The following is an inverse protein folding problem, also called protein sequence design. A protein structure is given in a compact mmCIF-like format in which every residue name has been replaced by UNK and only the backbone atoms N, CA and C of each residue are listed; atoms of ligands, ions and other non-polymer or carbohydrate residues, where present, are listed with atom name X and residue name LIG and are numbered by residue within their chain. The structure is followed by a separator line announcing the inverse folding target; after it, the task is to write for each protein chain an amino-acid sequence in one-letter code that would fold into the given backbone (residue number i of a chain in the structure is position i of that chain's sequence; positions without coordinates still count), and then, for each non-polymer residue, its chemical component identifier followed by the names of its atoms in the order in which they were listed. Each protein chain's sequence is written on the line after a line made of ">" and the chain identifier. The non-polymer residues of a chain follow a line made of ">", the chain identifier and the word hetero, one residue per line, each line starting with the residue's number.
data_IF_881478306518
#
_entry.id   IF_881478306518
#
_cell.length_a   1.000
_cell.length_b   1.000
_cell.length_c   1.000
_cell.angle_alpha   90.00
_cell.angle_beta   90.00
_cell.angle_gamma   90.00
#
_symmetry.space_group_name_H-M   'P 1'
#
loop_
_entity.id
_entity.type
_entity.pdbx_description
1 polymer ?
#
# COMPACT_ATOMS: atom_id res chain seq x y z
N UNK A 1 -17.55 60.94 -19.07
CA UNK A 1 -16.93 59.89 -20.25
C UNK A 1 -15.66 59.82 -20.44
N UNK A 2 -15.51 58.76 -19.78
CA UNK A 2 -13.52 58.08 -19.92
C UNK A 2 -13.51 57.66 -21.30
N UNK A 3 -12.67 57.98 -22.01
CA UNK A 3 -12.29 57.66 -23.26
C UNK A 3 -11.46 56.69 -23.18
N UNK A 4 -11.11 55.64 -23.40
CA UNK A 4 -9.73 54.49 -23.39
C UNK A 4 -9.12 55.04 -24.58
N UNK A 5 -7.80 55.11 -24.22
CA UNK A 5 -7.01 55.76 -25.25
C UNK A 5 -6.98 54.05 -26.61
N UNK A 6 -7.65 55.03 -27.40
CA UNK A 6 -7.49 53.83 -28.85
C UNK A 6 -5.91 53.66 -29.07
N UNK A 7 -5.69 52.57 -28.86
CA UNK A 7 -4.01 51.97 -28.90
C UNK A 7 -3.72 51.80 -30.40
N UNK A 8 -2.78 52.70 -31.07
CA UNK A 8 -2.11 52.45 -32.16
C UNK A 8 -2.15 51.13 -32.26
N UNK A 9 -1.89 50.71 -33.71
CA UNK A 9 -1.80 49.54 -34.61
C UNK A 9 -0.62 48.96 -33.73
N UNK A 10 0.71 49.55 -33.82
CA UNK A 10 1.81 48.84 -33.43
C UNK A 10 1.37 48.81 -31.85
N UNK A 11 0.86 49.36 -30.88
CA UNK A 11 1.06 49.47 -29.23
C UNK A 11 -0.11 47.87 -29.31
N UNK A 12 -0.96 47.66 -30.34
CA UNK A 12 -1.80 46.70 -30.70
C UNK A 12 -0.94 45.30 -31.01
N UNK A 13 -0.63 45.37 -31.65
CA UNK A 13 0.33 44.27 -32.78
C UNK A 13 1.50 43.89 -31.08
N UNK A 14 2.01 44.92 -30.43
CA UNK A 14 3.33 44.42 -29.71
C UNK A 14 2.43 43.66 -28.72
N UNK A 15 1.35 44.23 -28.03
CA UNK A 15 0.31 43.84 -26.87
C UNK A 15 -0.25 42.35 -27.25
N UNK A 16 -0.43 41.83 -28.24
CA UNK A 16 -0.95 40.69 -28.88
C UNK A 16 0.67 39.85 -28.70
N UNK A 17 1.28 40.13 -28.66
CA UNK A 17 2.54 38.93 -29.17
C UNK A 17 3.08 38.95 -27.56
N UNK A 18 3.51 39.51 -26.47
CA UNK A 18 3.04 39.93 -25.01
C UNK A 18 2.42 39.01 -24.44
N UNK A 19 1.18 39.34 -24.72
CA UNK A 19 -0.16 38.17 -24.10
C UNK A 19 0.51 36.94 -24.85
N UNK A 20 0.76 36.37 -25.96
CA UNK A 20 1.46 35.17 -26.42
C UNK A 20 2.23 34.85 -25.85
N UNK A 21 3.30 35.38 -25.50
CA UNK A 21 4.93 35.20 -24.74
C UNK A 21 4.40 34.81 -23.33
N UNK A 22 3.25 35.08 -22.73
CA UNK A 22 2.73 34.88 -21.45
C UNK A 22 2.33 33.60 -21.05
N UNK A 23 2.03 32.98 -22.64
CA UNK A 23 1.34 31.56 -22.69
C UNK A 23 -0.32 31.80 -22.72
N UNK A 24 -0.80 32.81 -23.38
CA UNK A 24 -2.52 32.77 -23.53
C UNK A 24 -2.24 32.73 -25.24
N UNK A 25 -3.56 31.59 -25.04
CA UNK A 25 -3.93 31.14 -26.38
C UNK A 25 -4.14 32.12 -27.41
N UNK A 26 -3.82 31.70 -29.05
CA UNK A 26 -4.34 32.88 -30.35
C UNK A 26 -5.58 33.17 -30.43
N UNK A 27 -6.14 31.66 -29.96
CA UNK A 27 -7.64 32.08 -29.90
C UNK A 27 -8.69 33.19 -28.82
N UNK A 28 -8.02 33.63 -27.59
CA UNK A 28 -8.27 34.06 -26.24
C UNK A 28 -8.09 35.20 -26.98
N UNK A 29 -6.71 35.41 -27.19
CA UNK A 29 -5.64 37.17 -27.91
C UNK A 29 -7.01 37.36 -28.73
N UNK A 30 -7.43 36.48 -29.95
CA UNK A 30 -7.89 36.84 -30.97
C UNK A 30 -9.31 37.33 -30.80
N UNK A 31 -10.30 36.77 -29.62
CA UNK A 31 -11.31 37.14 -28.92
C UNK A 31 -11.36 38.58 -28.34
N UNK A 32 -10.14 38.65 -27.44
CA UNK A 32 -10.15 39.86 -26.54
C UNK A 32 -9.84 41.15 -27.46
N UNK A 33 -9.27 40.88 -28.67
CA UNK A 33 -8.74 42.03 -29.63
C UNK A 33 -10.22 41.82 -30.86
N UNK A 34 -11.09 40.96 -31.08
CA UNK A 34 -12.03 41.26 -31.92
C UNK A 34 -11.53 41.10 -33.46
N UNK A 35 -10.35 39.68 -33.35
CA UNK A 35 -9.90 39.36 -34.87
C UNK A 35 -10.02 38.14 -34.61
N UNK A 36 -9.98 37.38 -35.95
CA UNK A 36 -9.27 35.80 -36.03
C UNK A 36 -7.82 35.01 -35.33
N UNK A 37 -7.96 34.31 -35.12
CA UNK A 37 -7.48 33.53 -34.64
C UNK A 37 -5.91 33.36 -35.91
N UNK A 38 -6.29 33.59 -37.14
CA UNK A 38 -5.20 33.39 -38.38
C UNK A 38 -4.65 34.55 -38.33
N UNK A 39 -5.34 35.50 -37.71
CA UNK A 39 -4.86 37.16 -37.72
C UNK A 39 -4.03 37.45 -36.66
N UNK A 40 -4.08 36.71 -35.91
CA UNK A 40 -3.23 36.35 -34.37
C UNK A 40 -1.84 35.96 -35.20
N UNK A 41 -2.29 35.21 -35.76
CA UNK A 41 -0.78 34.46 -36.14
C UNK A 41 0.09 35.19 -37.04
N UNK A 42 -0.96 35.53 -38.10
CA UNK A 42 0.11 36.57 -38.80
C UNK A 42 0.96 37.73 -38.51
N UNK A 43 -0.01 38.00 -37.27
CA UNK A 43 0.97 39.02 -36.64
C UNK A 43 2.08 38.92 -35.67
N UNK A 44 1.76 37.95 -34.83
CA UNK A 44 3.06 37.45 -34.48
C UNK A 44 4.31 36.96 -34.90
N UNK A 45 3.84 36.41 -36.42
CA UNK A 45 5.16 36.10 -36.90
C UNK A 45 5.70 36.88 -37.31
N UNK A 46 5.63 37.95 -38.00
CA UNK A 46 5.59 39.36 -38.64
C UNK A 46 6.49 39.92 -37.37
N UNK A 47 6.30 40.18 -36.37
CA UNK A 47 6.75 40.84 -35.53
C UNK A 47 7.79 40.16 -34.58
N UNK A 48 7.79 39.02 -35.10
CA UNK A 48 9.07 38.24 -34.57
C UNK A 48 8.87 37.74 -33.09
N UNK A 49 7.75 37.05 -32.64
CA UNK A 49 7.03 36.97 -31.41
C UNK A 49 7.61 35.22 -30.76
N UNK A 50 7.72 34.95 -29.85
CA UNK A 50 7.86 33.69 -29.22
C UNK A 50 7.07 32.44 -29.93
N UNK A 51 7.93 31.51 -29.85
CA UNK A 51 6.97 30.45 -31.06
C UNK A 51 6.35 29.69 -29.86
N UNK A 52 5.46 28.66 -30.70
CA UNK A 52 4.40 28.26 -29.90
C UNK A 52 5.14 27.00 -29.00
N UNK A 53 6.04 26.78 -28.82
CA UNK A 53 7.14 25.58 -28.16
C UNK A 53 6.77 27.00 -26.86
N UNK A 54 7.89 27.75 -26.82
CA UNK A 54 7.97 28.95 -25.41
C UNK A 54 6.54 28.92 -25.24
N UNK A 55 5.51 29.20 -25.86
CA UNK A 55 3.67 29.38 -25.16
C UNK A 55 3.81 28.50 -24.82
N UNK A 56 3.71 27.34 -24.95
CA UNK A 56 3.04 26.12 -24.33
C UNK A 56 3.95 25.95 -23.24
N UNK A 57 5.35 25.80 -22.81
CA UNK A 57 6.15 26.10 -22.16
C UNK A 57 5.67 27.11 -20.14
N UNK A 58 5.20 27.97 -21.25
CA UNK A 58 4.93 28.79 -20.32
C UNK A 58 3.73 28.50 -19.42
N UNK A 59 2.70 28.11 -20.56
CA UNK A 59 1.23 27.26 -19.90
C UNK A 59 1.21 26.53 -18.85
N UNK A 60 2.15 25.78 -19.30
CA UNK A 60 2.64 24.02 -18.24
C UNK A 60 3.42 25.30 -16.68
N UNK A 61 4.31 25.53 -17.10
CA UNK A 61 4.74 26.54 -15.68
C UNK A 61 3.94 27.53 -15.15
N UNK A 62 2.65 28.41 -15.77
CA UNK A 62 1.68 28.93 -15.23
C UNK A 62 0.48 28.26 -14.36
N UNK A 63 0.13 26.79 -14.75
CA UNK A 63 -0.78 25.55 -14.28
C UNK A 63 0.21 24.82 -13.41
N UNK A 64 1.31 24.74 -13.32
CA UNK A 64 2.10 23.99 -11.77
C UNK A 64 2.13 24.96 -10.87
N UNK A 65 2.30 26.41 -11.39
CA UNK A 65 2.28 27.42 -10.42
C UNK A 65 1.19 27.81 -9.34
N UNK A 66 0.11 27.66 -10.55
CA UNK A 66 -1.45 27.63 -9.48
C UNK A 66 -1.66 26.41 -9.20
N UNK A 67 -1.16 25.62 -9.27
CA UNK A 67 -1.34 23.96 -8.20
C UNK A 67 -0.20 23.64 -7.29
N UNK A 68 1.18 24.36 -7.69
CA UNK A 68 1.45 24.64 -6.24
C UNK A 68 1.11 25.82 -5.61
N UNK A 69 0.78 26.74 -5.52
CA UNK A 69 0.33 27.61 -4.70
C UNK A 69 -0.94 27.11 -4.39
N UNK A 70 -2.15 26.50 -4.78
CA UNK A 70 -3.30 25.40 -3.96
C UNK A 70 -2.19 24.48 -3.05
N UNK A 71 -1.93 23.96 -3.17
CA UNK A 71 -1.22 22.71 -2.54
C UNK A 71 -0.62 23.59 -1.18
N UNK A 72 0.26 24.91 -1.50
CA UNK A 72 0.53 25.74 -0.42
C UNK A 72 -0.39 26.49 0.25
N UNK A 73 -1.47 26.90 -0.31
CA UNK A 73 -2.83 27.31 0.63
C UNK A 73 -3.38 26.44 1.28
N UNK A 74 -3.73 24.91 0.98
CA UNK A 74 -4.18 23.85 1.48
C UNK A 74 -3.16 23.34 2.86
N UNK A 75 -1.92 23.72 2.60
CA UNK A 75 -1.32 22.79 3.40
C UNK A 75 -1.03 24.28 4.70
N UNK A 76 -0.96 25.77 4.21
CA UNK A 76 -1.24 26.77 5.16
C UNK A 76 -2.46 26.59 6.10
N UNK A 77 -3.38 26.37 5.88
CA UNK A 77 -4.82 26.23 6.68
C UNK A 77 -4.78 24.79 7.08
N UNK A 78 -4.55 23.66 6.91
CA UNK A 78 -4.93 22.04 7.65
C UNK A 78 -3.50 21.39 7.85
N UNK A 79 -2.12 21.74 7.79
CA UNK A 79 -1.27 21.41 8.09
C UNK A 79 -1.12 20.54 9.68
N UNK A 80 -2.11 21.97 10.66
CA UNK A 80 -1.58 21.52 11.66
C UNK A 80 -2.33 20.58 12.23
N UNK A 81 -3.36 20.39 11.66
CA UNK A 81 -4.58 19.66 11.76
C UNK A 81 -4.17 17.88 11.29
N UNK A 82 -3.82 18.17 9.97
CA UNK A 82 -3.48 16.77 10.01
C UNK A 82 -2.11 16.09 10.41
N UNK A 83 -1.18 16.90 10.55
CA UNK A 83 -0.24 16.57 11.54
C UNK A 83 -0.27 16.13 12.85
N UNK A 84 -1.69 16.56 13.50
CA UNK A 84 -2.53 16.21 15.14
C UNK A 84 -3.25 14.90 14.50
N UNK A 85 -3.54 14.84 13.58
CA UNK A 85 -4.51 13.32 13.53
C UNK A 85 -3.12 12.21 13.03
N UNK A 86 -2.13 12.58 12.15
CA UNK A 86 -1.25 11.95 11.95
C UNK A 86 -0.35 11.30 13.74
N UNK A 87 0.00 12.02 14.64
CA UNK A 87 0.07 12.07 15.76
C UNK A 87 -0.85 10.91 16.54
N UNK A 88 -2.34 10.77 16.36
CA UNK A 88 -3.14 9.98 16.54
C UNK A 88 -3.14 9.05 15.98
N UNK A 89 -2.23 8.22 15.15
CA UNK A 89 -2.49 7.21 14.61
C UNK A 89 -3.38 6.88 13.42
N UNK A 90 -4.01 8.42 12.85
CA UNK A 90 -4.82 8.54 11.77
C UNK A 90 -4.04 8.33 10.47
N UNK A 91 -4.11 7.66 9.03
CA UNK A 91 -4.40 7.20 7.56
C UNK A 91 -3.85 8.44 6.71
N UNK A 92 -3.00 8.40 5.76
CA UNK A 92 -3.68 9.93 5.32
C UNK A 92 -5.00 9.64 4.23
N UNK A 93 -5.43 8.44 3.92
CA UNK A 93 -6.96 8.60 3.40
C UNK A 93 -7.56 9.09 4.13
N UNK A 94 -8.13 8.61 5.87
CA UNK A 94 -9.05 8.89 6.71
C UNK A 94 -8.81 10.47 7.18
N UNK A 95 -7.47 10.93 6.90
CA UNK A 95 -7.32 12.29 7.46
C UNK A 95 -8.21 12.71 6.34
N UNK A 96 -8.02 12.90 4.91
CA UNK A 96 -8.38 13.33 3.75
C UNK A 96 -9.87 13.12 3.78
N UNK A 97 -10.64 11.84 4.15
CA UNK A 97 -11.89 11.96 4.51
C UNK A 97 -12.51 12.88 5.64
N UNK A 98 -11.46 12.86 6.41
CA UNK A 98 -11.92 13.75 8.36
C UNK A 98 -12.27 15.11 7.83
N UNK A 99 -10.97 15.39 7.20
CA UNK A 99 -11.06 16.70 6.43
C UNK A 99 -12.29 16.98 5.44
N UNK A 100 -12.55 16.41 4.69
CA UNK A 100 -13.58 16.34 3.30
C UNK A 100 -15.31 16.73 4.43
N UNK A 101 -14.93 15.50 4.89
CA UNK A 101 -16.58 15.48 5.80
C UNK A 101 -17.02 16.40 6.69
N UNK A 102 -15.76 17.42 7.19
CA UNK A 102 -15.51 18.60 8.12
C UNK A 102 -15.60 19.80 7.28
N UNK A 103 -14.79 19.74 6.14
CA UNK A 103 -14.54 21.04 5.00
C UNK A 103 -15.47 20.67 4.03
N UNK A 104 -16.72 20.39 3.21
CA UNK A 104 -16.68 19.74 2.61
C UNK A 104 -16.48 20.42 0.64
N UNK A 105 -16.11 22.18 0.85
CA UNK A 105 -15.23 22.47 -0.27
C UNK A 105 -13.70 22.08 -0.47
N UNK A 106 -13.22 21.30 0.31
CA UNK A 106 -11.72 20.68 -0.14
C UNK A 106 -12.10 19.76 -1.27
N UNK A 107 -11.38 20.26 -2.27
CA UNK A 107 -10.81 18.85 -3.39
C UNK A 107 -9.91 18.25 -2.65
N UNK A 108 -10.48 16.73 -3.15
CA UNK A 108 -9.49 15.19 -2.49
C UNK A 108 -8.48 15.71 -3.41
N UNK A 109 -8.43 15.41 -4.57
CA UNK A 109 -7.06 15.47 -5.73
C UNK A 109 -5.93 16.60 -5.11
N UNK A 110 -6.33 17.52 -4.78
CA UNK A 110 -5.28 18.36 -4.04
C UNK A 110 -5.00 18.23 -2.85
N UNK A 111 -6.11 17.68 -1.76
CA UNK A 111 -5.93 17.42 -0.77
C UNK A 111 -4.85 15.92 -0.44
N UNK A 112 -5.17 15.51 -1.31
CA UNK A 112 -4.37 13.95 -1.55
C UNK A 112 -2.69 14.08 -2.29
N UNK A 113 -2.76 15.40 -2.91
CA UNK A 113 -1.18 15.37 -3.74
C UNK A 113 -0.94 16.73 -2.55
N UNK A 114 -1.32 17.65 -2.00
CA UNK A 114 -0.56 18.10 -1.13
C UNK A 114 0.02 17.81 0.54
N UNK A 115 -0.81 16.60 0.62
CA UNK A 115 -0.33 15.91 1.93
C UNK A 115 0.33 14.52 1.58
N UNK A 116 0.71 14.12 0.26
CA UNK A 116 1.44 13.18 0.22
C UNK A 116 3.06 14.21 -0.59
N UNK A 117 3.10 15.54 -0.68
CA UNK A 117 4.33 16.39 -1.22
C UNK A 117 4.92 17.04 0.64
N UNK A 118 4.16 16.67 1.41
CA UNK A 118 4.47 17.20 2.64
C UNK A 118 5.61 16.46 3.64
N UNK A 119 5.71 17.33 4.66
CA UNK A 119 6.67 16.28 5.66
C UNK A 119 6.09 15.58 6.65
N UNK A 120 5.04 14.99 6.42
CA UNK A 120 4.13 14.85 7.80
C UNK A 120 4.17 12.76 7.31
N UNK A 121 4.45 12.54 8.39
CA UNK A 121 4.66 10.99 7.92
C UNK A 121 3.28 10.35 8.97
N UNK A 122 2.26 10.40 8.03
CA UNK A 122 1.05 9.39 8.45
C UNK A 122 1.83 7.94 8.51
N UNK A 123 0.74 7.32 9.34
CA UNK A 123 0.49 6.13 9.55
C UNK A 123 0.03 5.03 8.05
N UNK A 124 0.77 3.96 8.19
CA UNK A 124 0.45 3.37 6.77
C UNK A 124 -0.75 3.25 7.00
N UNK A 125 -1.81 2.83 5.98
CA UNK A 125 -3.03 2.18 6.14
C UNK A 125 -2.34 0.82 6.62
N UNK A 126 -2.67 0.05 7.46
CA UNK A 126 -2.15 -1.40 7.67
C UNK A 126 -3.79 -1.85 7.58
N UNK A 127 -3.52 -2.43 6.50
CA UNK A 127 -4.84 -3.32 6.10
C UNK A 127 -4.60 -4.37 7.28
N UNK A 128 -3.73 -4.28 8.24
CA UNK A 128 -2.87 -5.64 9.18
C UNK A 128 -4.48 -5.56 10.77
N UNK A 129 -5.25 -5.86 10.26
CA UNK A 129 -6.68 -6.01 10.96
C UNK A 129 -8.00 -5.68 10.83
N UNK A 130 -7.74 -5.48 9.11
CA UNK A 130 -8.92 -5.53 8.49
C UNK A 130 -9.93 -7.01 8.92
N UNK A 131 -9.81 -7.77 9.27
CA UNK A 131 -10.42 -9.10 9.11
C UNK A 131 -9.67 -9.74 10.88
N UNK A 132 -10.55 -9.64 11.61
CA UNK A 132 -9.44 -10.99 12.96
C UNK A 132 -9.45 -11.91 12.56
N UNK A 133 -8.35 -12.62 13.77
CA UNK A 133 -7.67 -13.92 13.46
C UNK A 133 -8.71 -15.10 12.67
N UNK A 134 -9.71 -15.18 13.62
CA UNK A 134 -11.06 -16.42 13.47
C UNK A 134 -11.79 -15.73 11.84
N UNK A 135 -12.12 -14.53 11.45
CA UNK A 135 -12.54 -14.11 9.70
C UNK A 135 -11.36 -14.86 8.77
N UNK A 136 -9.92 -14.51 9.21
CA UNK A 136 -8.78 -14.86 8.64
C UNK A 136 -8.71 -16.82 8.31
N UNK A 137 -9.08 -16.99 9.18
CA UNK A 137 -9.31 -18.42 9.66
C UNK A 137 -10.15 -19.12 8.68
N UNK A 138 -11.02 -18.57 9.13
CA UNK A 138 -12.72 -18.76 8.20
C UNK A 138 -12.63 -18.80 6.81
N UNK A 139 -11.21 -17.92 6.50
CA UNK A 139 -10.68 -17.95 4.96
C UNK A 139 -10.04 -19.22 4.40
N UNK A 140 -9.35 -19.57 5.08
CA UNK A 140 -8.67 -21.04 5.31
C UNK A 140 -9.55 -22.30 5.21
N UNK A 141 -10.80 -22.46 5.90
CA UNK A 141 -11.82 -23.15 5.84
C UNK A 141 -12.62 -23.29 4.49
N UNK A 142 -12.68 -22.15 4.36
CA UNK A 142 -13.95 -21.91 3.08
C UNK A 142 -13.02 -22.71 1.36
N UNK A 143 -11.73 -22.27 1.70
CA UNK A 143 -10.94 -22.69 0.50
C UNK A 143 -10.31 -24.17 0.55
N UNK A 144 -10.22 -24.53 1.95
CA UNK A 144 -10.43 -26.14 1.99
C UNK A 144 -11.26 -26.65 1.67
N UNK A 145 -12.53 -26.19 1.90
CA UNK A 145 -14.19 -26.90 1.59
C UNK A 145 -14.24 -27.25 0.01
N UNK A 146 -13.81 -25.78 -0.27
CA UNK A 146 -14.00 -25.79 -1.97
C UNK A 146 -13.01 -26.69 -2.42
N UNK A 147 -11.51 -26.70 -2.17
CA UNK A 147 -10.69 -27.59 -2.92
C UNK A 147 -11.34 -28.93 -2.48
N UNK A 148 -11.84 -29.38 -1.54
CA UNK A 148 -11.91 -30.77 -1.49
C UNK A 148 -13.54 -30.99 -2.10
N UNK A 149 -14.17 -30.40 -2.87
CA UNK A 149 -15.16 -29.93 -3.52
C UNK A 149 -16.89 -30.87 -2.65
N UNK A 150 -16.53 -29.70 -1.44
CA UNK A 150 -17.72 -30.18 -0.07
C UNK A 150 -18.85 -29.75 -0.49
N UNK A 151 -20.21 -30.33 -0.46
CA UNK A 151 -21.48 -29.38 -0.82
C UNK A 151 -21.29 -29.00 0.60
N UNK A 152 -21.82 -27.60 0.94
CA UNK A 152 -22.24 -26.67 2.67
C UNK A 152 -23.27 -27.85 2.85
N UNK A 153 -22.67 -27.74 4.72
CA UNK A 153 -23.33 -28.66 5.75
C UNK A 153 -24.30 -27.08 6.76
N UNK A 154 -25.21 -26.95 6.52
CA UNK A 154 -26.09 -26.24 7.04
C UNK A 154 -26.04 -26.14 8.45
N UNK A 155 -26.04 -27.10 8.43
CA UNK A 155 -26.77 -27.93 10.12
C UNK A 155 -25.31 -28.12 10.95
N UNK A 156 -24.44 -28.29 10.33
CA UNK A 156 -23.20 -28.77 11.04
C UNK A 156 -22.85 -27.22 11.50
N UNK A 157 -22.50 -26.19 10.20
CA UNK A 157 -22.58 -24.36 10.52
C UNK A 157 -23.24 -24.18 11.17
N UNK A 158 -24.42 -24.64 11.71
CA UNK A 158 -25.27 -23.68 12.77
C UNK A 158 -24.90 -23.75 14.15
N UNK A 159 -24.31 -25.04 14.42
CA UNK A 159 -24.10 -25.83 16.11
C UNK A 159 -22.41 -25.19 16.09
N UNK A 160 -21.43 -25.76 14.91
CA UNK A 160 -20.56 -25.32 15.31
C UNK A 160 -19.49 -23.57 15.36
N UNK A 161 -20.37 -23.19 14.33
CA UNK A 161 -19.45 -21.97 13.94
C UNK A 161 -19.98 -20.75 15.30
N UNK A 162 -18.95 -20.31 15.89
CA UNK A 162 -18.74 -19.07 16.56
C UNK A 162 -19.72 -17.82 16.08
N UNK A 163 -21.01 -17.52 16.61
CA UNK A 163 -21.59 -16.12 16.56
C UNK A 163 -20.70 -15.00 15.86
N UNK A 164 -19.94 -15.23 16.84
CA UNK A 164 -19.11 -13.90 16.03
C UNK A 164 -17.83 -13.83 14.96
N UNK A 165 -17.82 -14.81 14.44
CA UNK A 165 -17.50 -15.54 13.31
C UNK A 165 -18.13 -15.12 12.31
N UNK A 166 -19.21 -15.61 12.59
CA UNK A 166 -21.16 -15.62 11.67
C UNK A 166 -20.96 -14.06 11.63
N UNK A 167 -21.05 -13.45 12.33
CA UNK A 167 -21.72 -12.33 12.54
C UNK A 167 -20.43 -11.25 11.22
N UNK A 168 -19.31 -11.58 12.05
CA UNK A 168 -18.44 -10.67 11.20
C UNK A 168 -17.86 -10.31 9.81
N UNK A 169 -18.17 -12.41 9.25
CA UNK A 169 -18.17 -12.85 8.01
C UNK A 169 -19.09 -11.81 7.21
N UNK A 170 -20.57 -11.84 8.09
CA UNK A 170 -21.19 -11.41 6.98
C UNK A 170 -20.93 -10.07 6.77
N UNK A 171 -21.41 -9.24 7.80
CA UNK A 171 -20.87 -8.24 7.65
C UNK A 171 -19.60 -7.81 6.45
N UNK A 172 -18.52 -8.58 6.22
CA UNK A 172 -17.07 -8.26 5.73
C UNK A 172 -17.76 -8.71 4.18
N UNK A 173 -18.75 -9.98 3.87
CA UNK A 173 -19.38 -9.93 2.84
C UNK A 173 -20.15 -9.20 2.43
N UNK A 174 -21.19 -8.77 3.13
CA UNK A 174 -22.04 -7.81 2.95
C UNK A 174 -21.31 -6.37 2.51
N UNK A 175 -20.27 -5.64 2.79
CA UNK A 175 -20.05 -4.81 2.48
C UNK A 175 -19.01 -4.81 1.11
N UNK A 176 -18.70 -6.49 0.79
CA UNK A 176 -18.10 -6.66 -0.32
C UNK A 176 -19.47 -6.87 -1.83
N UNK A 177 -20.67 -6.59 -1.64
CA UNK A 177 -21.69 -6.82 -2.48
C UNK A 177 -22.12 -8.21 -2.24
N UNK A 178 -21.13 -9.13 -1.60
CA UNK A 178 -22.01 -10.94 -1.98
C UNK A 178 -23.33 -11.23 -1.47
N UNK A 179 -24.41 -12.04 -1.98
CA UNK A 179 -25.63 -12.21 -1.55
C UNK A 179 -25.71 -13.33 -0.16
N UNK A 180 -26.69 -12.76 0.02
CA UNK A 180 -27.34 -13.23 1.33
C UNK A 180 -26.65 -14.95 1.57
N UNK A 181 -27.83 -15.23 0.23
CA UNK A 181 -27.64 -16.96 0.03
C UNK A 181 -26.28 -17.23 -0.10
N UNK A 182 -25.09 -16.44 -0.92
CA UNK A 182 -24.01 -17.15 -1.33
C UNK A 182 -22.53 -17.00 0.18
N UNK A 183 -23.04 -15.68 1.01
CA UNK A 183 -22.92 -15.65 2.24
C UNK A 183 -23.16 -17.11 2.94
N UNK A 184 -24.69 -18.04 3.32
CA UNK A 184 -24.80 -18.98 3.60
C UNK A 184 -24.19 -19.89 2.98
N UNK A 185 -24.22 -20.23 1.78
CA UNK A 185 -23.25 -21.06 0.91
C UNK A 185 -21.88 -20.92 1.38
N UNK A 186 -21.26 -20.09 1.77
CA UNK A 186 -20.00 -20.10 2.12
C UNK A 186 -19.66 -20.52 3.94
N UNK A 187 -20.63 -19.90 4.46
CA UNK A 187 -20.60 -20.64 6.02
C UNK A 187 -20.76 -21.82 6.14
N UNK A 188 -21.74 -22.63 5.58
CA UNK A 188 -22.23 -24.30 4.88
C UNK A 188 -20.86 -24.54 4.61
N UNK A 189 -19.90 -24.43 3.65
CA UNK A 189 -18.76 -24.90 3.18
C UNK A 189 -18.09 -24.90 4.43
N UNK A 190 -17.96 -23.80 5.04
CA UNK A 190 -16.97 -23.61 5.84
C UNK A 190 -17.44 -25.04 7.27
N UNK A 191 -18.55 -25.24 7.81
CA UNK A 191 -19.11 -26.04 8.56
C UNK A 191 -18.95 -27.24 8.09
N UNK A 192 -18.30 -27.43 6.74
CA UNK A 192 -18.17 -28.98 6.08
C UNK A 192 -16.81 -28.84 5.86
N UNK A 193 -16.22 -28.24 5.74
CA UNK A 193 -14.41 -28.12 5.68
C UNK A 193 -14.01 -28.68 7.50
N UNK A 194 -14.51 -27.93 7.81
CA UNK A 194 -14.13 -28.19 9.59
C UNK A 194 -14.79 -29.96 10.33
N UNK A 195 -16.02 -30.11 10.07
CA UNK A 195 -16.52 -31.97 10.08
C UNK A 195 -15.45 -32.55 9.13
N UNK A 196 -15.24 -32.00 8.15
CA UNK A 196 -14.41 -33.43 7.64
C UNK A 196 -12.73 -33.17 7.97
N UNK A 197 -12.38 -32.04 8.50
CA UNK A 197 -10.74 -32.40 9.13
C UNK A 197 -10.76 -33.22 10.62
N UNK A 198 -12.26 -32.93 10.87
CA UNK A 198 -12.21 -34.12 12.43
C UNK A 198 -12.31 -35.09 11.99
N UNK A 199 -13.04 -35.47 10.74
CA UNK A 199 -13.17 -36.91 10.45
C UNK A 199 -11.59 -37.67 9.49
N UNK A 200 -11.19 -36.60 9.00
CA UNK A 200 -9.40 -36.88 8.19
C UNK A 200 -8.35 -35.83 8.79
N UNK A 201 -7.89 -35.91 9.71
CA UNK A 201 -6.63 -35.19 10.54
C UNK A 201 -5.81 -35.40 9.59
N UNK A 202 -5.71 -36.16 8.39
CA UNK A 202 -4.37 -35.50 7.74
C UNK A 202 -4.53 -34.74 6.21
N UNK A 203 -6.10 -34.18 6.16
CA UNK A 203 -6.44 -33.50 5.51
C UNK A 203 -5.24 -31.63 5.43
N UNK A 204 -4.93 -31.61 4.43
CA UNK A 204 -4.18 -29.98 4.22
C UNK A 204 -4.14 -29.61 3.19
N UNK A 205 -4.04 -28.20 2.85
CA UNK A 205 -3.50 -26.90 1.61
C UNK A 205 -2.27 -26.52 2.15
N UNK A 206 -2.28 -26.80 0.69
CA UNK A 206 -0.55 -25.69 0.22
C UNK A 206 -0.89 -24.33 0.24
N UNK A 207 -0.32 -23.30 0.51
CA UNK A 207 -0.01 -21.92 -0.22
C UNK A 207 -0.02 -21.50 -1.37
N UNK A 208 0.65 -22.62 -2.26
CA UNK A 208 0.17 -22.01 -3.79
C UNK A 208 -1.45 -22.37 -3.96
N UNK A 209 -1.58 -23.19 -3.25
CA UNK A 209 -3.17 -23.82 -3.76
C UNK A 209 -4.01 -22.91 -3.03
N UNK A 210 -3.95 -22.66 -1.63
CA UNK A 210 -4.51 -21.33 -1.36
C UNK A 210 -4.74 -19.93 -2.26
N UNK A 211 -3.76 -19.42 -2.38
CA UNK A 211 -3.17 -18.83 -3.06
C UNK A 211 -4.47 -18.71 -4.79
N UNK A 212 -4.21 -19.44 -5.36
CA UNK A 212 -4.97 -19.94 -6.44
C UNK A 212 -5.86 -19.92 -6.95
N UNK A 213 -6.64 -20.72 -5.10
CA UNK A 213 -8.44 -20.83 -4.86
C UNK A 213 -8.89 -19.18 -4.87
N UNK A 214 -7.96 -18.56 -3.89
CA UNK A 214 -8.23 -17.60 -3.62
C UNK A 214 -8.45 -16.53 -4.83
N UNK A 215 -7.38 -16.63 -5.83
CA UNK A 215 -7.44 -16.01 -6.85
C UNK A 215 -8.69 -16.06 -7.97
N UNK A 216 -9.24 -17.43 -8.03
CA UNK A 216 -10.52 -18.07 -8.78
C UNK A 216 -11.47 -17.31 -7.94
N UNK A 217 -11.15 -16.83 -6.72
CA UNK A 217 -12.86 -16.98 -5.67
C UNK A 217 -12.62 -15.19 -6.21
N UNK A 218 -12.11 -15.07 -6.15
CA UNK A 218 -11.71 -13.12 -6.20
C UNK A 218 -12.38 -12.90 -7.51
N UNK A 219 -12.26 -13.01 -8.51
CA UNK A 219 -12.84 -13.04 -9.85
C UNK A 219 -13.91 -13.34 -9.88
N UNK A 220 -14.43 -14.49 -9.49
CA UNK A 220 -15.85 -15.17 -9.24
C UNK A 220 -16.86 -13.84 -8.76
N UNK A 221 -16.36 -13.61 -7.80
CA UNK A 221 -17.70 -12.79 -6.66
C UNK A 221 -17.49 -11.03 -7.26
N UNK A 222 -17.01 -11.12 -8.44
CA UNK A 222 -16.22 -9.45 -9.04
C UNK A 222 -15.89 -8.88 -8.08
N UNK A 223 -14.94 -9.27 -6.89
CA UNK A 223 -14.38 -8.21 -5.74
C UNK A 223 -13.29 -7.60 -6.30
N UNK A 224 -13.13 -7.12 -7.62
CA UNK A 224 -12.42 -6.49 -7.91
C UNK A 224 -12.42 -4.69 -7.26
N UNK A 225 -11.31 -4.61 -6.47
CA UNK A 225 -11.22 -3.52 -5.19
C UNK A 225 -11.80 -2.33 -6.28
N UNK A 226 -12.32 -2.13 -6.37
CA UNK A 226 -12.89 0.06 -5.61
C UNK A 226 -11.56 0.15 -5.26
N UNK A 227 -10.86 1.54 -5.39
CA UNK A 227 -9.43 1.34 -5.47
C UNK A 227 -9.28 1.60 -3.55
N UNK A 228 -8.19 1.00 -3.29
CA UNK A 228 -8.24 0.82 -1.61
C UNK A 228 -9.02 -0.32 -1.06
N UNK A 229 -9.98 -1.40 -1.30
CA UNK A 229 -10.49 -2.11 -0.79
C UNK A 229 -9.55 -3.68 -0.71
N UNK A 230 -9.39 -4.35 0.82
CA UNK A 230 -8.94 -5.52 0.53
C UNK A 230 -9.75 -6.54 0.69
N UNK A 231 -10.18 -7.53 -0.55
CA UNK A 231 -11.11 -8.32 -0.47
C UNK A 231 -11.00 -9.80 0.24
N UNK A 232 -11.77 -10.10 0.93
CA UNK A 232 -11.51 -11.39 2.09
C UNK A 232 -11.80 -12.82 0.97
N UNK A 233 -11.36 -13.57 1.13
CA UNK A 233 -10.24 -13.90 1.73
C UNK A 233 -9.16 -13.26 2.33
N UNK A 234 -8.21 -12.97 3.06
CA UNK A 234 -6.58 -12.15 2.75
C UNK A 234 -5.64 -13.01 2.04
N UNK A 235 -4.58 -12.59 1.68
CA UNK A 235 -3.61 -13.24 0.98
C UNK A 235 -2.90 -14.21 2.00
N UNK A 236 -2.08 -15.07 1.64
CA UNK A 236 -0.99 -16.10 2.33
C UNK A 236 -0.22 -15.62 3.18
N UNK A 237 0.23 -14.13 2.83
CA UNK A 237 1.38 -13.27 3.59
C UNK A 237 0.49 -12.76 4.76
N UNK A 238 -0.92 -12.81 4.85
CA UNK A 238 -1.20 -12.00 5.99
C UNK A 238 -1.87 -13.09 6.95
N UNK A 239 -1.97 -14.62 6.43
CA UNK A 239 -2.00 -15.49 7.02
C UNK A 239 -0.82 -15.87 7.90
N UNK A 240 0.41 -15.76 7.24
CA UNK A 240 1.84 -15.89 7.78
C UNK A 240 1.97 -14.96 8.82
N UNK A 241 1.64 -13.63 8.57
CA UNK A 241 2.32 -12.62 9.66
C UNK A 241 1.16 -12.45 10.68
N UNK A 242 0.28 -13.19 10.65
CA UNK A 242 -1.24 -12.99 12.08
C UNK A 242 -0.83 -14.66 12.84
N UNK A 243 -0.20 -15.74 12.15
CA UNK A 243 -0.44 -16.66 12.52
C UNK A 243 1.07 -17.41 12.74
N UNK A 244 2.15 -16.49 12.87
CA UNK A 244 3.46 -16.90 12.82
C UNK A 244 4.11 -17.72 11.55
N UNK A 245 3.46 -18.54 11.02
CA UNK A 245 3.82 -19.20 9.84
C UNK A 245 2.83 -20.09 9.10
N UNK A 246 2.80 -20.55 8.11
CA UNK A 246 1.42 -21.02 7.21
C UNK A 246 1.40 -22.86 8.05
N UNK A 247 2.25 -23.29 8.33
CA UNK A 247 2.12 -24.49 9.04
C UNK A 247 1.58 -24.26 10.54
N UNK A 248 2.01 -23.20 11.70
CA UNK A 248 1.33 -22.89 12.37
C UNK A 248 -0.10 -22.31 12.44
N UNK A 249 -0.46 -21.37 11.39
CA UNK A 249 -1.97 -21.27 11.17
C UNK A 249 -2.97 -22.62 10.88
N UNK A 250 -2.23 -23.62 9.67
CA UNK A 250 -2.94 -24.81 10.00
C UNK A 250 -2.93 -25.50 11.31
N UNK A 251 -1.95 -26.13 11.83
CA UNK A 251 -1.87 -26.46 13.50
C UNK A 251 -2.80 -25.36 14.61
N UNK A 252 -2.68 -24.72 14.08
CA UNK A 252 -4.04 -24.04 15.25
C UNK A 252 -5.18 -23.89 15.20
N UNK A 253 -5.57 -24.79 13.44
CA UNK A 253 -7.12 -25.03 13.53
C UNK A 253 -7.32 -26.57 13.35
N UNK A 254 -6.43 -27.18 13.80
CA UNK A 254 -6.25 -28.86 13.54
C UNK A 254 -6.64 -29.24 12.04
N UNK A 255 -6.00 -28.57 11.39
CA UNK A 255 -5.89 -28.89 9.69
C UNK A 255 -4.43 -29.98 9.77
N UNK A 256 -4.31 -30.85 8.53
CA UNK A 256 -3.38 -31.34 8.85
C UNK A 256 -1.86 -30.73 8.22
N UNK A 257 -0.67 -30.82 8.14
CA UNK A 257 0.36 -30.09 7.61
C UNK A 257 1.06 -31.02 7.02
N UNK A 258 1.23 -30.74 5.26
CA UNK A 258 2.05 -31.51 4.46
C UNK A 258 3.44 -31.77 4.90
N UNK A 259 3.81 -33.13 4.82
CA UNK A 259 5.51 -33.36 5.31
C UNK A 259 6.21 -32.89 4.56
N UNK A 260 5.73 -32.59 3.48
CA UNK A 260 7.18 -32.07 2.09
C UNK A 260 7.25 -30.26 2.32
N UNK A 261 6.78 -29.78 3.28
CA UNK A 261 7.89 -28.46 3.79
C UNK A 261 8.65 -28.75 4.45
N UNK A 262 9.92 -28.73 4.51
CA UNK A 262 11.15 -28.67 4.94
C UNK A 262 10.64 -28.99 6.30
N UNK A 263 10.77 -30.54 7.28
CA UNK A 263 10.66 -30.98 8.43
C UNK A 263 11.48 -29.55 9.37
N UNK A 264 11.13 -28.40 10.03
CA UNK A 264 11.58 -27.22 10.83
C UNK A 264 13.50 -27.21 10.24
N UNK A 265 13.53 -27.08 8.84
CA UNK A 265 14.99 -27.92 8.33
C UNK A 265 16.21 -27.13 8.72
N UNK A 266 16.79 -27.66 9.54
CA UNK A 266 17.95 -26.90 10.10
C UNK A 266 18.13 -25.92 10.13
N UNK A 267 18.13 -25.02 11.23
CA UNK A 267 18.95 -23.47 11.45
C UNK A 267 20.05 -24.06 11.11
N UNK A 268 20.83 -23.64 9.69
CA UNK A 268 22.47 -24.05 9.67
C UNK A 268 23.16 -23.57 11.23
N UNK A 269 22.80 -22.21 11.52
CA UNK A 269 23.33 -21.74 12.75
C UNK A 269 21.73 -22.18 14.07
N UNK A 270 22.25 -22.49 15.55
CA UNK A 270 21.36 -22.10 16.40
C UNK A 270 21.09 -20.98 16.60
N UNK A 271 20.21 -20.23 17.91
CA UNK A 271 20.01 -19.24 18.15
C UNK A 271 21.26 -18.55 18.74
N UNK A 272 22.30 -19.22 19.66
CA UNK A 272 23.70 -19.31 20.50
C UNK A 272 24.60 -18.93 19.37
N UNK A 273 24.28 -20.15 18.05
CA UNK A 273 25.37 -19.11 16.68
C UNK A 273 25.04 -17.98 16.23
N UNK A 274 23.80 -17.69 16.26
CA UNK A 274 23.63 -16.06 15.69
C UNK A 274 24.15 -14.92 17.07
N UNK A 275 24.09 -15.02 18.46
CA UNK A 275 24.30 -14.79 19.39
C UNK A 275 25.95 -14.60 19.21
N UNK A 276 26.58 -15.05 18.99
CA UNK A 276 27.87 -15.04 19.01
C UNK A 276 28.32 -14.77 17.75
N UNK A 277 27.74 -14.99 16.79
CA UNK A 277 28.24 -14.23 15.49
C UNK A 277 28.20 -12.42 15.80
N UNK A 278 26.84 -12.19 16.03
CA UNK A 278 26.81 -10.26 16.36
C UNK A 278 27.80 -10.38 17.35
N UNK A 279 27.80 -11.09 18.54
CA UNK A 279 28.86 -10.69 19.72
C UNK A 279 30.16 -10.22 19.15
N UNK A 280 31.08 -11.35 18.43
CA UNK A 280 32.11 -11.65 17.97
C UNK A 280 32.23 -9.90 17.05
N UNK A 281 30.97 -10.39 16.40
CA UNK A 281 31.66 -8.77 15.26
C UNK A 281 31.55 -7.56 15.65
N UNK A 282 30.86 -6.83 17.01
CA UNK A 282 30.79 -6.05 17.71
C UNK A 282 31.93 -6.00 18.77
N UNK A 283 32.23 -7.29 18.77
CA UNK A 283 34.03 -6.97 19.38
C UNK A 283 34.66 -6.22 18.57
N UNK A 284 34.94 -7.25 17.08
CA UNK A 284 35.49 -7.19 16.14
C UNK A 284 35.28 -5.33 15.47
N UNK A 285 34.45 -4.52 15.33
CA UNK A 285 34.24 -3.87 15.31
C UNK A 285 34.42 -2.36 16.53
N UNK A 286 34.41 -2.65 17.72
CA UNK A 286 34.74 -2.19 18.82
C UNK A 286 36.09 -1.72 18.78
N UNK A 287 37.10 -3.53 18.40
CA UNK A 287 38.75 -2.69 18.53
C UNK A 287 39.19 -2.40 17.55
N UNK A 288 38.41 -2.32 16.23
CA UNK A 288 38.86 -1.57 14.99
C UNK A 288 38.10 0.36 15.05
N UNK A 289 37.74 0.07 16.15
CA UNK A 289 36.99 1.54 16.71
C UNK A 289 35.84 2.70 15.37
N UNK A 290 35.17 1.19 14.64
CA UNK A 290 34.16 1.16 13.48
C UNK A 290 33.01 0.96 14.06
N UNK A 291 31.85 1.81 13.06
CA UNK A 291 30.57 1.34 13.60
C UNK A 291 29.86 0.21 12.86
N UNK A 292 29.25 -0.42 13.17
CA UNK A 292 28.45 -2.18 13.18
C UNK A 292 27.63 -1.61 12.41
N UNK A 293 27.76 -1.62 11.43
CA UNK A 293 26.83 -1.60 10.10
C UNK A 293 26.88 -2.75 9.02
N UNK A 294 25.54 -2.81 8.82
CA UNK A 294 25.21 -4.38 7.65
C UNK A 294 25.91 -4.87 7.10
N UNK A 295 26.81 -3.79 6.19
CA UNK A 295 27.75 -4.21 5.17
C UNK A 295 29.01 -4.78 5.26
N UNK A 296 29.41 -4.14 6.65
CA UNK A 296 30.50 -4.39 7.65
C UNK A 296 30.53 -5.69 8.15
N UNK A 297 28.93 -6.19 8.41
CA UNK A 297 29.44 -7.78 9.02
C UNK A 297 29.36 -8.33 7.84
N UNK A 298 28.46 -7.79 6.88
CA UNK A 298 28.31 -9.08 5.61
C UNK A 298 29.74 -9.45 4.74
N UNK A 299 30.46 -8.37 4.94
CA UNK A 299 31.92 -8.12 4.52
C UNK A 299 32.89 -9.12 5.91
N UNK A 300 32.78 -8.80 6.84
CA UNK A 300 33.34 -9.92 7.85
C UNK A 300 33.24 -11.07 7.92
N UNK A 301 31.70 -11.58 8.08
CA UNK A 301 31.27 -12.92 7.70
C UNK A 301 31.98 -13.23 6.18
N UNK A 302 31.97 -13.00 5.19
CA UNK A 302 32.82 -13.23 4.37
C UNK A 302 34.33 -13.90 4.58
N UNK A 303 35.19 -13.00 5.08
CA UNK A 303 36.77 -13.18 5.80
C UNK A 303 36.63 -14.42 6.93
N UNK A 304 35.73 -14.40 7.84
CA UNK A 304 35.33 -15.82 8.76
C UNK A 304 35.25 -17.06 7.88
N UNK A 305 33.98 -16.61 7.16
CA UNK A 305 33.99 -18.21 6.11
C UNK A 305 35.04 -18.76 5.42
N UNK A 306 35.84 -17.50 5.02
CA UNK A 306 37.07 -17.90 4.18
C UNK A 306 38.06 -18.58 5.25
N UNK A 307 37.83 -18.17 6.64
CA UNK A 307 39.24 -18.56 7.05
C UNK A 307 38.64 -19.52 8.08
N UNK A 308 37.18 -20.39 7.05
CA UNK A 308 36.74 -21.68 7.86
C UNK A 308 35.94 -21.66 9.20
N UNK A 309 35.33 -20.33 9.56
CA UNK A 309 34.60 -20.07 10.67
C UNK A 309 32.43 -20.21 9.91
N UNK A 310 32.13 -21.30 10.06
CA UNK A 310 30.47 -21.07 10.12
C UNK A 310 30.17 -19.67 10.46
N UNK A 311 29.63 -18.52 9.54
CA UNK A 311 28.49 -17.39 10.43
C UNK A 311 27.61 -17.36 9.38
N UNK A 312 26.49 -17.01 9.90
CA UNK A 312 25.23 -16.37 9.36
C UNK A 312 25.54 -14.93 8.53
N UNK A 313 24.40 -14.94 7.21
CA UNK A 313 24.87 -14.03 6.93
C UNK A 313 23.99 -12.60 7.48
N UNK A 314 24.39 -10.89 7.03
CA UNK A 314 23.27 -10.57 7.71
C UNK A 314 22.00 -10.22 7.26
N UNK A 315 21.76 -10.78 6.30
CA UNK A 315 20.23 -11.40 6.07
C UNK A 315 19.39 -11.95 6.89
N UNK A 316 20.13 -13.08 7.14
CA UNK A 316 19.58 -13.97 8.47
C UNK A 316 19.78 -13.44 9.52
N UNK A 317 20.49 -12.61 9.78
CA UNK A 317 20.57 -12.43 11.47
C UNK A 317 19.05 -11.41 11.52
N UNK A 318 19.39 -10.53 10.46
CA UNK A 318 17.88 -9.20 10.72
C UNK A 318 16.69 -10.18 10.72
N UNK A 319 16.46 -11.42 10.45
CA UNK A 319 15.18 -12.02 10.00
C UNK A 319 14.92 -12.80 11.51
N UNK A 320 16.03 -13.06 12.00
CA UNK A 320 15.81 -13.73 13.68
C UNK A 320 15.50 -12.23 14.48
N UNK A 321 16.39 -11.32 14.40
CA UNK A 321 16.43 -10.44 15.46
C UNK A 321 14.96 -9.08 15.15
N UNK A 322 14.56 -9.41 13.93
CA UNK A 322 13.64 -8.46 13.24
C UNK A 322 14.20 -7.23 12.64
N UNK A 323 15.10 -6.30 13.59
CA UNK A 323 16.03 -4.98 12.59
C UNK A 323 17.58 -5.54 13.10
N UNK A 324 18.18 -4.92 12.29
CA UNK A 324 19.73 -4.68 12.59
C UNK A 324 20.05 -4.31 13.56
N UNK A 325 19.52 -2.96 13.90
CA UNK A 325 19.40 -2.52 15.48
C UNK A 325 19.14 -3.41 16.53
N UNK A 326 18.41 -4.42 16.70
CA UNK A 326 18.19 -4.74 17.61
C UNK A 326 18.84 -6.31 17.54
N UNK A 327 19.93 -6.67 16.44
CA UNK A 327 20.63 -7.80 16.32
C UNK A 327 22.01 -7.29 17.15
N UNK A 328 22.66 -6.13 16.96
CA UNK A 328 23.58 -5.12 17.77
C UNK A 328 23.39 -4.84 18.55
N UNK A 329 22.07 -4.70 19.45
CA UNK A 329 21.81 -4.79 21.36
C UNK A 329 22.01 -5.56 21.62
N UNK A 330 21.61 -6.54 20.79
CA UNK A 330 21.95 -8.05 21.76
C UNK A 330 23.32 -8.51 22.00
N UNK A 331 23.83 -8.05 21.01
CA UNK A 331 25.58 -8.54 20.96
C UNK A 331 26.55 -7.57 21.72
N UNK A 332 26.45 -6.26 22.52
CA UNK A 332 27.02 -5.44 22.91
C UNK A 332 26.27 -5.46 24.60
N UNK A 333 25.98 -6.53 25.19
CA UNK A 333 26.10 -7.03 26.31
C UNK A 333 27.70 -7.93 26.95
#
# INVERSE_FOLDING_TARGET
>A
MTTTPELSREQRDAAMVERYSNGETLDAIGQSFGITRERVRQIIVKVGGANAEESRRMRIAAKEATLKAARESFLAQYFDLARQMARRGVTRPDAILKLQALYPEIDVDLAEDALKSCTIVFDKYQAEDIFSKEVIAAGIWYLLGSELGLPPNFAYAAVHLDLEVVTELRAVLSSAEVSARDTATILGIIGAAQEHVVQNPGVSITRKRYDALREELVGAFGLVSRQGATPWPPTHQTVIKRFHGWNDALEAMGIGTSSLGRSKGLLKFTETQYADAVSDFCVEMNSKGLKPTVERYDAWAKLEIAAGRNRPSGASVRNIYGTWLEAIRSGQK
#
